data_IF_012493116930
#
_entry.id   IF_012493116930
#
_cell.length_a   1.000
_cell.length_b   1.000
_cell.length_c   1.000
_cell.angle_alpha   90.00
_cell.angle_beta   90.00
_cell.angle_gamma   90.00
#
_symmetry.space_group_name_H-M   'P 1'
#
loop_
_entity.id
_entity.type
_entity.pdbx_description
1 polymer ?
#
# COMPACT_ATOMS: atom_id res chain seq x y z
N UNK A 1 8.08 -20.12 -7.20
CA UNK A 1 7.17 -19.77 -7.44
C UNK A 1 6.40 -18.34 -6.62
N UNK A 2 6.10 -17.50 -7.70
CA UNK A 2 5.76 -16.26 -6.97
C UNK A 2 4.00 -15.99 -7.36
N UNK A 3 3.08 -15.92 -5.92
CA UNK A 3 2.10 -16.02 -5.89
C UNK A 3 1.42 -14.52 -5.96
N UNK A 4 0.45 -13.87 -6.62
CA UNK A 4 0.19 -12.54 -6.15
C UNK A 4 -0.68 -12.49 -5.22
N UNK A 5 -0.57 -11.83 -3.82
CA UNK A 5 -1.63 -11.88 -3.12
C UNK A 5 -2.25 -9.99 -3.25
N UNK A 6 -3.28 -10.73 -2.84
CA UNK A 6 -4.41 -8.87 -3.19
C UNK A 6 -4.49 -8.50 -1.36
N UNK A 7 -4.14 -7.04 -1.63
CA UNK A 7 -4.08 -6.14 -0.54
C UNK A 7 -5.61 -5.77 0.13
N UNK A 8 -6.30 -6.63 0.36
CA UNK A 8 -7.44 -6.13 1.18
C UNK A 8 -7.58 -4.87 1.20
N UNK A 9 -8.91 -3.80 1.27
CA UNK A 9 -9.01 -2.49 1.24
C UNK A 9 -7.99 -1.51 0.79
N UNK A 10 -7.36 -1.98 -0.35
CA UNK A 10 -6.85 -1.43 -1.39
C UNK A 10 -7.71 -1.12 -2.41
N UNK A 11 -8.44 -0.40 -3.24
CA UNK A 11 -9.04 -0.59 -4.25
C UNK A 11 -8.92 0.73 -5.05
N UNK A 12 -8.70 0.60 -6.12
CA UNK A 12 -8.79 2.10 -7.12
C UNK A 12 -7.60 2.88 -6.91
N UNK A 13 -6.31 2.52 -6.34
CA UNK A 13 -4.83 3.18 -6.41
C UNK A 13 -4.65 3.65 -7.36
N UNK A 14 -4.50 5.05 -7.35
CA UNK A 14 -3.73 5.97 -9.12
C UNK A 14 -2.52 5.91 -8.98
N UNK A 15 -1.65 5.86 -7.30
CA UNK A 15 -0.26 5.82 -7.52
C UNK A 15 0.40 4.87 -6.23
N UNK A 16 1.58 4.43 -5.91
CA UNK A 16 1.62 3.75 -4.63
C UNK A 16 3.55 4.24 -4.88
N UNK A 17 3.72 4.12 -3.28
CA UNK A 17 5.56 4.20 -2.97
C UNK A 17 5.46 3.34 -2.01
N UNK A 18 6.76 2.56 -2.61
CA UNK A 18 7.49 1.48 -1.87
C UNK A 18 8.57 1.90 -0.80
N UNK A 19 8.01 1.86 0.43
CA UNK A 19 9.32 2.19 1.33
C UNK A 19 10.25 1.35 1.68
N UNK A 20 11.57 1.09 2.47
CA UNK A 20 12.11 -0.29 3.04
C UNK A 20 11.13 -1.21 3.71
N UNK A 21 10.05 -0.78 4.48
CA UNK A 21 9.49 -2.01 5.57
C UNK A 21 8.27 -1.59 5.03
N UNK A 22 7.74 -0.91 4.27
CA UNK A 22 5.83 -0.82 4.37
C UNK A 22 6.15 0.14 2.92
N UNK A 23 4.43 -0.08 2.49
CA UNK A 23 4.07 0.88 1.19
C UNK A 23 2.83 1.28 1.29
N UNK A 24 2.60 2.56 0.25
CA UNK A 24 1.43 3.67 0.80
C UNK A 24 0.68 3.59 -0.81
N UNK A 25 -0.55 3.53 -0.44
CA UNK A 25 -1.11 4.08 -1.73
C UNK A 25 -1.95 5.49 -1.60
N UNK A 26 -1.87 6.03 -2.79
CA UNK A 26 -3.13 7.05 -2.71
C UNK A 26 -4.31 6.56 -3.81
N UNK A 27 -5.42 6.39 -3.05
CA UNK A 27 -6.43 6.31 -3.48
C UNK A 27 -7.58 6.85 -4.23
N UNK A 28 -8.08 6.96 -5.32
CA UNK A 28 -8.67 7.71 -6.15
C UNK A 28 -9.87 8.54 -5.40
N UNK A 29 -10.20 8.20 -4.14
CA UNK A 29 -10.91 9.39 -2.88
C UNK A 29 -9.97 10.16 -2.33
N UNK A 30 -8.65 10.38 -2.73
CA UNK A 30 -7.84 11.25 -1.85
C UNK A 30 -7.17 10.79 -1.10
N UNK A 31 -8.02 9.61 -0.17
CA UNK A 31 -6.94 8.96 1.12
C UNK A 31 -5.81 8.08 0.70
N UNK A 32 -4.78 7.83 1.59
CA UNK A 32 -3.70 7.46 1.72
C UNK A 32 -4.02 5.92 2.34
N UNK A 33 -3.00 5.02 1.83
CA UNK A 33 -3.53 3.67 3.17
C UNK A 33 -2.03 3.10 2.93
N UNK A 34 -1.57 2.88 4.19
CA UNK A 34 0.31 1.85 3.62
C UNK A 34 -0.19 0.38 4.46
N UNK A 35 0.37 -0.20 4.06
CA UNK A 35 0.58 -1.48 4.51
C UNK A 35 2.47 -1.96 4.77
N UNK A 36 1.87 -3.31 4.90
CA UNK A 36 3.91 -3.79 5.68
C UNK A 36 4.15 -3.26 7.39
N UNK A 37 5.29 -3.60 8.03
CA UNK A 37 6.13 -3.05 9.09
C UNK A 37 6.00 -1.52 9.21
N UNK A 38 5.53 -1.01 10.53
CA UNK A 38 5.40 -0.29 11.03
C UNK A 38 7.05 -0.06 11.67
N UNK A 39 7.88 0.55 10.69
CA UNK A 39 8.86 1.41 11.70
C UNK A 39 8.48 2.66 12.26
N UNK A 40 8.25 2.52 13.49
CA UNK A 40 7.51 3.53 14.47
C UNK A 40 8.43 4.97 14.66
N UNK A 41 7.51 5.76 14.17
CA UNK A 41 7.99 7.15 13.66
C UNK A 41 9.24 7.76 13.85
#
# INVERSE_FOLDING_TARGET
MFTLTTVSGITGAMAIVAGSAHNCALLAGGDVRCWGSKRQG
#
